data_IF_872199328094
#
_entry.id   IF_872199328094
#
_cell.length_a   1.000
_cell.length_b   1.000
_cell.length_c   1.000
_cell.angle_alpha   90.00
_cell.angle_beta   90.00
_cell.angle_gamma   90.00
#
_symmetry.space_group_name_H-M   'P 1'
#
loop_
_entity.id
_entity.type
_entity.pdbx_description
1 polymer ?
#
# COMPACT_ATOMS: atom_id res chain seq x y z
N UNK A 1 36.35 73.76 -1.83
CA UNK A 1 35.54 72.77 -1.22
C UNK A 1 35.07 71.84 -1.93
N UNK A 2 35.83 70.97 -2.54
CA UNK A 2 35.18 69.59 -3.56
C UNK A 2 35.94 68.10 -2.97
N UNK A 3 37.04 68.15 -1.85
CA UNK A 3 37.47 66.91 -1.84
C UNK A 3 36.98 66.07 -1.03
N UNK A 4 35.73 66.53 -0.26
CA UNK A 4 35.05 65.46 0.65
C UNK A 4 34.32 64.63 0.21
N UNK A 5 33.19 64.75 -0.94
CA UNK A 5 32.22 64.31 -1.34
C UNK A 5 33.06 62.89 -2.00
N UNK A 6 34.14 62.67 -2.69
CA UNK A 6 34.68 61.41 -3.58
C UNK A 6 34.93 60.09 -2.59
N UNK A 7 35.35 60.75 -1.35
CA UNK A 7 35.55 60.15 -0.66
C UNK A 7 34.60 58.67 0.34
N UNK A 8 33.13 59.54 -0.05
CA UNK A 8 31.61 59.11 0.38
C UNK A 8 31.56 58.07 -0.32
N UNK A 9 31.74 58.68 -1.69
CA UNK A 9 30.88 57.82 -2.90
C UNK A 9 32.11 56.10 -3.21
N UNK A 10 32.95 56.76 -2.97
CA UNK A 10 34.26 55.79 -2.79
C UNK A 10 33.86 54.58 -1.71
N UNK A 11 33.61 55.31 -0.60
CA UNK A 11 33.50 54.32 0.80
C UNK A 11 32.10 53.21 0.69
N UNK A 12 31.09 54.07 -0.04
CA UNK A 12 29.64 53.15 -0.25
C UNK A 12 29.68 52.48 -1.38
N UNK A 13 30.68 53.09 -2.66
CA UNK A 13 30.67 51.74 -3.23
C UNK A 13 31.58 50.39 -2.98
N UNK A 14 32.40 50.44 -2.35
CA UNK A 14 33.01 49.31 -1.16
C UNK A 14 32.20 48.43 -1.12
N UNK A 15 31.25 49.11 0.09
CA UNK A 15 30.50 48.47 1.07
C UNK A 15 29.33 47.44 0.02
N UNK A 16 29.00 48.35 -1.17
CA UNK A 16 27.78 48.09 -2.25
C UNK A 16 28.43 46.53 -3.06
N UNK A 17 30.09 46.16 -3.07
CA UNK A 17 30.69 45.19 -3.98
C UNK A 17 31.11 44.81 -3.24
N UNK A 18 31.09 44.73 -1.79
CA UNK A 18 31.46 43.71 -0.72
C UNK A 18 30.25 43.01 -0.18
N UNK A 19 29.06 43.62 -0.33
CA UNK A 19 27.65 43.08 -0.21
C UNK A 19 27.54 42.17 -1.20
N UNK A 20 27.58 42.42 -2.33
CA UNK A 20 27.50 41.41 -3.91
C UNK A 20 28.59 40.58 -4.07
N UNK A 21 29.15 40.16 -3.44
CA UNK A 21 30.39 39.03 -3.35
C UNK A 21 30.07 38.15 -2.09
N UNK A 22 29.33 38.68 -0.89
CA UNK A 22 29.14 37.96 0.09
C UNK A 22 27.67 36.89 -0.19
N UNK A 23 26.87 37.89 -0.75
CA UNK A 23 25.65 36.69 -1.09
C UNK A 23 26.04 35.73 -2.87
N UNK A 24 27.05 35.76 -3.40
CA UNK A 24 27.27 34.51 -4.54
C UNK A 24 28.11 33.30 -3.51
N UNK A 25 27.85 32.88 -2.27
CA UNK A 25 28.01 31.95 -1.72
C UNK A 25 26.82 30.96 -1.10
N UNK A 26 25.96 31.66 -1.58
CA UNK A 26 24.93 30.44 -1.34
C UNK A 26 24.87 29.20 -2.56
N UNK A 27 25.16 28.41 -1.55
CA UNK A 27 25.40 27.06 -2.45
C UNK A 27 24.08 26.90 -3.16
N UNK A 28 24.12 27.07 -4.48
CA UNK A 28 23.07 26.44 -5.37
C UNK A 28 23.14 24.79 -4.98
N UNK A 29 22.29 24.21 -3.91
CA UNK A 29 22.80 22.73 -3.75
C UNK A 29 22.66 22.25 -5.24
N UNK A 30 23.15 21.26 -5.41
CA UNK A 30 22.74 20.63 -6.68
C UNK A 30 21.33 20.01 -6.66
N UNK A 31 20.33 20.54 -7.41
CA UNK A 31 19.19 20.27 -7.77
C UNK A 31 19.11 19.18 -7.71
N UNK A 32 20.12 18.19 -8.63
CA UNK A 32 20.11 16.93 -9.37
C UNK A 32 20.38 16.08 -8.25
N UNK A 33 21.21 16.37 -7.45
CA UNK A 33 21.47 15.98 -6.43
C UNK A 33 20.63 15.84 -4.99
N UNK A 34 20.12 16.34 -4.62
CA UNK A 34 19.28 16.49 -3.92
C UNK A 34 18.08 15.67 -4.39
N UNK A 35 17.63 15.62 -5.77
CA UNK A 35 16.54 15.20 -6.49
C UNK A 35 16.79 13.70 -6.55
N UNK A 36 17.80 13.28 -6.77
CA UNK A 36 18.24 12.09 -6.33
C UNK A 36 18.12 11.35 -5.04
N UNK A 37 18.82 11.81 -4.01
CA UNK A 37 18.91 11.25 -2.47
C UNK A 37 16.67 11.52 -1.75
N UNK A 38 16.30 12.50 -2.29
CA UNK A 38 14.81 12.38 -1.68
C UNK A 38 14.16 11.44 -2.94
N UNK A 39 14.05 11.81 -4.55
CA UNK A 39 13.48 10.73 -5.15
C UNK A 39 13.54 9.33 -5.85
N UNK A 40 14.75 8.79 -4.84
CA UNK A 40 15.04 7.59 -5.01
C UNK A 40 13.77 6.80 -4.04
N UNK A 41 13.09 6.04 -3.97
CA UNK A 41 12.49 4.80 -3.50
C UNK A 41 13.34 3.74 -2.79
N UNK A 42 12.77 3.77 -1.23
CA UNK A 42 13.33 3.07 -0.58
C UNK A 42 14.22 1.68 -1.20
N UNK A 43 15.11 1.91 -0.67
CA UNK A 43 15.82 -0.01 -1.02
C UNK A 43 14.89 -0.92 -0.73
N UNK A 44 14.63 -0.85 0.78
CA UNK A 44 13.61 -1.89 1.93
C UNK A 44 12.68 -1.20 2.48
N UNK A 45 11.17 -1.65 1.74
CA UNK A 45 10.08 -1.01 2.07
C UNK A 45 8.97 -1.31 3.10
N UNK A 46 9.71 -2.79 3.74
CA UNK A 46 8.75 -4.11 4.66
C UNK A 46 9.32 -5.04 4.82
N UNK A 47 9.93 -5.50 6.08
CA UNK A 47 10.42 -6.90 6.59
C UNK A 47 9.46 -7.48 7.61
N UNK A 48 9.45 -8.68 7.33
CA UNK A 48 8.53 -9.84 8.55
C UNK A 48 9.83 -11.00 8.40
N UNK A 49 9.39 -11.03 10.09
CA UNK A 49 10.36 -12.75 10.34
C UNK A 49 9.46 -13.67 10.78
N UNK A 50 10.15 -15.27 10.13
CA UNK A 50 8.83 -16.12 10.68
C UNK A 50 8.70 -16.26 11.95
N UNK A 51 7.25 -16.85 12.29
CA UNK A 51 7.19 -17.22 13.59
C UNK A 51 8.14 -17.93 14.44
N UNK A 52 8.70 -19.07 13.66
CA UNK A 52 10.11 -19.89 14.50
C UNK A 52 11.51 -18.88 14.53
N UNK A 53 11.63 -17.36 13.55
CA UNK A 53 12.26 -16.88 13.95
C UNK A 53 13.61 -17.02 12.58
N UNK A 54 13.37 -18.30 12.03
CA UNK A 54 14.54 -18.86 11.44
C UNK A 54 14.09 -18.27 9.75
N UNK A 55 13.77 -17.31 9.34
CA UNK A 55 13.23 -16.83 7.88
C UNK A 55 12.73 -15.24 8.30
N UNK A 56 13.65 -14.74 7.27
CA UNK A 56 13.05 -13.28 6.76
C UNK A 56 12.48 -13.22 5.46
N UNK A 57 11.48 -11.93 5.18
CA UNK A 57 11.03 -11.27 4.10
C UNK A 57 10.96 -10.51 3.83
N UNK A 58 11.40 -9.67 2.82
CA UNK A 58 11.89 -9.26 2.18
C UNK A 58 11.29 -7.63 1.27
N UNK A 59 10.40 -6.65 1.32
CA UNK A 59 10.33 -6.10 0.31
C UNK A 59 11.03 -5.13 -0.26
N UNK A 60 11.64 -5.62 -1.31
CA UNK A 60 13.34 -4.69 -1.50
C UNK A 60 13.27 -3.99 -3.08
N UNK A 61 12.92 -2.69 -3.31
CA UNK A 61 13.33 -2.49 -4.60
C UNK A 61 14.78 -2.69 -5.34
N UNK A 62 14.46 -3.68 -6.48
CA UNK A 62 14.80 -4.23 -7.20
C UNK A 62 14.80 -3.20 -8.57
N UNK A 63 15.94 -2.38 -9.48
CA UNK A 63 15.61 -1.79 -10.29
C UNK A 63 14.15 -0.99 -10.61
N UNK A 64 13.77 -0.45 -9.70
CA UNK A 64 12.61 0.56 -9.68
C UNK A 64 11.45 0.23 -9.14
N UNK A 65 11.40 -1.51 -9.22
CA UNK A 65 10.17 -2.35 -8.95
C UNK A 65 10.50 -2.99 -7.77
N UNK A 66 9.42 -3.40 -7.14
CA UNK A 66 9.22 -3.54 -5.60
C UNK A 66 8.98 -5.35 -6.08
N UNK A 67 10.04 -6.26 -5.51
CA UNK A 67 10.05 -7.62 -5.23
C UNK A 67 9.83 -8.06 -4.06
N UNK A 68 9.71 -8.96 -3.91
CA UNK A 68 9.72 -9.60 -2.31
C UNK A 68 10.81 -10.71 -2.44
N UNK A 69 11.93 -10.84 -1.47
CA UNK A 69 13.13 -11.63 -0.95
C UNK A 69 12.93 -12.44 0.03
N UNK A 70 13.67 -13.55 0.08
CA UNK A 70 13.08 -14.01 1.06
C UNK A 70 14.10 -15.19 1.37
N UNK A 71 14.84 -15.23 2.79
CA UNK A 71 15.91 -15.65 2.95
C UNK A 71 15.80 -16.36 4.44
N UNK A 72 17.14 -17.53 4.99
CA UNK A 72 17.05 -18.16 6.30
C UNK A 72 18.11 -17.19 6.27
N UNK A 73 17.68 -17.26 8.00
CA UNK A 73 18.69 -16.51 9.11
C UNK A 73 19.57 -17.32 9.42
N UNK A 74 19.29 -18.78 9.45
CA UNK A 74 19.82 -19.66 10.39
C UNK A 74 21.62 -21.06 9.32
N UNK A 75 20.83 -20.74 7.99
CA UNK A 75 21.65 -21.15 7.03
C UNK A 75 22.06 -20.13 5.52
N UNK A 76 22.93 -19.60 5.62
CA UNK A 76 23.41 -19.07 4.48
C UNK A 76 24.15 -19.36 3.36
N UNK A 77 24.37 -21.10 3.52
CA UNK A 77 24.27 -21.88 2.22
C UNK A 77 22.97 -21.82 1.30
N UNK A 78 21.43 -21.54 1.84
CA UNK A 78 20.33 -21.56 1.27
C UNK A 78 20.51 -20.03 0.42
N UNK A 79 20.26 -19.64 -0.78
CA UNK A 79 20.31 -18.81 -1.73
C UNK A 79 18.83 -17.97 -1.35
N UNK A 80 18.86 -16.68 -1.59
CA UNK A 80 17.64 -15.85 -1.38
C UNK A 80 17.09 -16.32 -2.45
N UNK A 81 15.78 -16.19 -2.26
CA UNK A 81 14.84 -16.23 -2.86
C UNK A 81 14.32 -14.33 -3.54
N UNK A 82 14.64 -14.04 -4.60
CA UNK A 82 13.35 -13.08 -5.34
C UNK A 82 12.21 -13.47 -6.36
N UNK A 83 11.40 -12.86 -5.55
CA UNK A 83 10.15 -13.63 -6.59
C UNK A 83 9.50 -12.05 -6.63
N UNK A 84 9.54 -12.01 -8.03
CA UNK A 84 8.66 -10.80 -8.85
C UNK A 84 7.39 -11.07 -9.07
N UNK A 85 6.58 -9.86 -9.09
CA UNK A 85 4.90 -9.77 -9.32
C UNK A 85 4.98 -9.20 -10.55
N UNK A 86 5.13 -9.58 -11.85
CA UNK A 86 5.39 -8.99 -13.13
C UNK A 86 3.90 -8.28 -13.48
N UNK A 87 3.93 -7.22 -13.93
CA UNK A 87 2.63 -5.50 -14.32
C UNK A 87 2.55 -5.42 -13.24
N UNK A 88 2.98 -5.76 -11.66
CA UNK A 88 2.42 -5.51 -10.55
C UNK A 88 3.29 -4.72 -9.62
N UNK A 89 2.80 -4.64 -8.36
CA UNK A 89 3.61 -4.34 -6.88
C UNK A 89 3.36 -5.57 -6.00
N UNK A 90 4.49 -5.70 -5.33
CA UNK A 90 3.65 -6.26 -4.00
C UNK A 90 3.79 -5.54 -2.86
N UNK A 91 2.97 -4.98 -2.42
CA UNK A 91 2.42 -4.06 -1.28
C UNK A 91 2.59 -4.39 -0.29
N UNK A 92 2.68 -5.83 0.22
CA UNK A 92 2.78 -6.60 2.24
C UNK A 92 3.16 -7.78 1.56
N UNK A 93 3.65 -8.21 2.52
CA UNK A 93 3.60 -9.50 3.28
C UNK A 93 3.58 -10.17 4.09
N UNK A 94 2.69 -11.45 4.90
CA UNK A 94 3.10 -11.74 6.33
C UNK A 94 2.83 -12.56 6.50
N UNK A 95 3.82 -13.57 7.42
CA UNK A 95 3.91 -14.94 7.57
C UNK A 95 2.80 -15.79 8.15
N UNK A 96 2.06 -16.86 7.53
CA UNK A 96 1.08 -18.03 7.82
C UNK A 96 1.60 -19.16 8.87
N UNK A 97 3.16 -19.63 8.40
CA UNK A 97 3.91 -20.44 9.12
C UNK A 97 5.04 -20.20 8.97
N UNK A 98 5.80 -21.18 9.00
CA UNK A 98 7.38 -20.95 9.54
C UNK A 98 7.69 -21.21 7.44
N UNK A 99 6.62 -22.07 7.09
CA UNK A 99 6.71 -22.05 5.32
C UNK A 99 6.06 -21.39 4.11
N UNK A 100 5.10 -21.27 4.87
CA UNK A 100 3.74 -20.01 4.00
C UNK A 100 3.69 -18.84 4.78
N UNK A 101 3.65 -18.12 3.42
CA UNK A 101 3.24 -16.39 3.99
C UNK A 101 1.92 -16.45 2.54
N UNK A 102 1.12 -15.00 3.17
CA UNK A 102 -0.24 -14.52 2.37
C UNK A 102 0.84 -12.92 1.94
N UNK A 103 0.40 -13.02 0.44
CA UNK A 103 0.78 -11.31 0.04
C UNK A 103 -0.03 -10.96 -0.69
N UNK A 104 -0.12 -9.44 -0.32
CA UNK A 104 -1.11 -8.71 -1.00
C UNK A 104 -0.42 -7.77 -2.07
N UNK A 105 -0.63 -8.04 -3.70
CA UNK A 105 -0.38 -7.87 -4.57
C UNK A 105 -1.36 -6.49 -5.36
N UNK A 106 -0.84 -6.09 -6.00
CA UNK A 106 -0.98 -4.60 -6.84
C UNK A 106 -0.98 -4.95 -8.27
N UNK A 107 -1.60 -4.24 -9.10
CA UNK A 107 -1.64 -3.75 -10.65
C UNK A 107 -2.65 -3.18 -11.51
N UNK A 108 -2.87 -2.67 -12.18
CA UNK A 108 -3.00 -1.79 -13.68
C UNK A 108 -3.48 -3.01 -14.38
N UNK A 109 -4.92 -3.00 -14.57
CA UNK A 109 -6.06 -3.53 -15.76
C UNK A 109 -6.73 -2.67 -16.11
N UNK A 110 -7.55 -2.87 -16.59
CA UNK A 110 -8.99 -2.48 -17.73
C UNK A 110 -10.01 -3.76 -17.23
N UNK A 111 -10.71 -2.97 -16.36
CA UNK A 111 -11.90 -3.29 -15.86
C UNK A 111 -13.05 -2.17 -16.63
N UNK A 112 -14.13 -3.46 -16.55
CA UNK A 112 -15.79 -3.32 -16.65
C UNK A 112 -16.21 -2.77 -15.47
N UNK A 113 -16.20 -1.68 -15.65
CA UNK A 113 -17.33 -0.54 -14.72
C UNK A 113 -18.73 -0.78 -15.54
N UNK A 114 -19.79 -1.25 -14.66
CA UNK A 114 -21.07 -0.86 -15.03
C UNK A 114 -21.45 0.39 -14.22
N UNK A 115 -21.95 1.45 -15.06
CA UNK A 115 -22.45 2.76 -14.74
C UNK A 115 -23.72 2.67 -14.73
N UNK A 116 -24.81 3.51 -14.30
CA UNK A 116 -25.52 4.04 -14.86
C UNK A 116 -26.75 3.51 -16.33
N UNK A 117 -27.66 2.56 -16.13
CA UNK A 117 -28.10 2.05 -17.42
C UNK A 117 -27.67 1.13 -18.19
N UNK A 118 -26.44 0.12 -17.18
CA UNK A 118 -25.87 -1.66 -17.94
C UNK A 118 -25.15 -1.06 -19.17
N UNK A 119 -24.68 0.13 -19.51
CA UNK A 119 -23.46 0.84 -20.16
C UNK A 119 -22.29 0.01 -19.38
N UNK A 120 -21.36 -0.89 -20.02
CA UNK A 120 -19.85 -1.19 -19.66
C UNK A 120 -19.17 -0.61 -20.00
N UNK A 121 -18.19 0.40 -19.21
CA UNK A 121 -17.03 0.85 -19.77
C UNK A 121 -15.77 0.45 -19.49
N UNK A 122 -15.19 0.50 -19.83
CA UNK A 122 -13.73 -0.08 -20.05
C UNK A 122 -13.02 0.78 -19.53
N UNK A 123 -12.21 1.01 -18.16
CA UNK A 123 -11.67 2.17 -17.60
C UNK A 123 -10.33 1.22 -16.91
N UNK A 124 -9.24 1.78 -17.37
CA UNK A 124 -8.05 1.89 -16.67
C UNK A 124 -7.93 1.69 -14.84
N UNK A 125 -8.46 0.62 -14.06
CA UNK A 125 -8.13 0.35 -12.53
C UNK A 125 -6.90 -0.08 -12.08
N UNK A 126 -6.68 0.41 -10.71
CA UNK A 126 -6.02 -0.29 -9.69
C UNK A 126 -6.97 -1.62 -9.54
N UNK A 127 -6.04 -2.46 -9.54
CA UNK A 127 -6.48 -3.98 -8.61
C UNK A 127 -5.65 -3.89 -7.68
N UNK A 128 -6.31 -5.11 -6.49
CA UNK A 128 -5.42 -6.29 -5.33
C UNK A 128 -5.98 -7.22 -5.53
N UNK A 129 -4.92 -8.21 -4.75
CA UNK A 129 -5.15 -9.54 -5.45
C UNK A 129 -4.39 -10.35 -4.02
N UNK A 130 -5.19 -10.99 -3.66
CA UNK A 130 -4.17 -11.91 -2.23
C UNK A 130 -3.32 -13.52 -3.09
N UNK A 131 -2.09 -13.80 -2.66
CA UNK A 131 -1.60 -14.62 -3.13
C UNK A 131 -0.98 -14.97 -2.10
N UNK A 132 -1.38 -16.33 -1.79
CA UNK A 132 -0.78 -17.29 -0.40
C UNK A 132 0.08 -18.53 -1.69
N UNK A 133 1.32 -18.47 -0.75
CA UNK A 133 2.65 -19.42 -1.56
C UNK A 133 3.30 -19.95 -0.34
N UNK A 134 4.16 -20.85 -0.61
CA UNK A 134 6.15 -20.92 -0.42
C UNK A 134 6.69 -19.83 0.08
N UNK A 135 7.50 -20.11 0.53
CA UNK A 135 8.29 -18.74 1.01
C UNK A 135 9.44 -18.48 -0.31
N UNK A 136 9.48 -19.76 -0.96
CA UNK A 136 10.23 -19.64 -1.93
C UNK A 136 9.52 -19.07 -3.26
N UNK A 137 8.79 -18.76 -3.00
CA UNK A 137 6.99 -18.91 -4.33
C UNK A 137 6.99 -19.68 -4.81
N UNK A 138 6.93 -20.98 -4.43
CA UNK A 138 6.33 -22.05 -5.28
C UNK A 138 5.09 -22.34 -4.81
N UNK A 139 4.13 -22.47 -5.66
CA UNK A 139 2.63 -22.79 -5.73
C UNK A 139 1.75 -22.14 -5.66
N UNK A 140 2.12 -20.54 -5.88
CA UNK A 140 1.40 -19.36 -5.77
C UNK A 140 -0.46 -19.43 -6.35
N UNK A 141 -1.18 -19.79 -5.15
CA UNK A 141 -2.86 -19.58 -5.30
C UNK A 141 -3.63 -18.20 -5.06
N UNK A 142 -4.49 -17.59 -5.10
CA UNK A 142 -5.48 -16.45 -4.73
C UNK A 142 -6.30 -17.28 -4.15
N UNK A 143 -6.14 -17.36 -2.52
CA UNK A 143 -7.03 -17.98 -1.92
C UNK A 143 -9.04 -17.56 -1.38
N UNK A 144 -8.58 -16.46 -2.57
CA UNK A 144 -10.11 -15.36 -2.78
C UNK A 144 -11.22 -16.49 -3.27
N UNK A 145 -12.41 -16.62 -2.39
CA UNK A 145 -13.43 -17.33 -3.53
C UNK A 145 -14.21 -16.62 -4.49
N UNK A 146 -14.85 -17.19 -5.73
CA UNK A 146 -15.31 -16.73 -6.34
C UNK A 146 -16.77 -15.51 -5.91
N UNK A 147 -16.86 -14.86 -6.43
CA UNK A 147 -17.87 -13.95 -6.03
C UNK A 147 -19.11 -14.26 -7.50
N UNK A 148 -20.62 -14.45 -7.13
CA UNK A 148 -21.34 -14.94 -7.98
C UNK A 148 -22.24 -13.48 -8.48
N UNK A 149 -21.26 -13.17 -9.03
CA UNK A 149 -21.55 -11.90 -9.98
C UNK A 149 -20.88 -11.39 -11.21
N UNK A 150 -21.46 -10.81 -12.24
CA UNK A 150 -20.94 -9.89 -13.56
C UNK A 150 -19.35 -9.70 -13.29
N UNK A 151 -19.62 -8.75 -12.11
CA UNK A 151 -17.81 -8.42 -11.67
C UNK A 151 -17.51 -8.25 -10.66
N UNK A 152 -16.29 -8.61 -10.65
CA UNK A 152 -15.44 -9.24 -9.44
C UNK A 152 -15.08 -7.61 -9.08
N UNK A 153 -14.66 -8.11 -7.53
CA UNK A 153 -14.60 -7.14 -6.94
C UNK A 153 -12.90 -6.84 -7.26
N UNK A 154 -12.90 -5.39 -7.12
CA UNK A 154 -11.72 -4.87 -7.64
C UNK A 154 -10.50 -4.73 -6.68
N UNK A 155 -10.82 -4.62 -5.09
CA UNK A 155 -9.95 -5.25 -4.25
C UNK A 155 -10.25 -5.87 -3.40
N UNK A 156 -9.02 -6.87 -3.42
CA UNK A 156 -9.51 -8.37 -2.96
C UNK A 156 -8.07 -8.39 -1.50
N UNK A 157 -7.38 -7.58 -1.62
CA UNK A 157 -6.13 -7.88 -0.70
C UNK A 157 -6.07 -6.72 0.45
N UNK A 158 -7.64 -6.21 1.00
CA UNK A 158 -7.51 -5.50 2.44
C UNK A 158 -8.05 -6.57 2.91
N UNK A 159 -6.43 -7.05 3.73
CA UNK A 159 -6.80 -8.00 5.16
C UNK A 159 -7.29 -7.10 6.45
N UNK A 160 -8.32 -7.28 7.42
CA UNK A 160 -8.87 -6.52 8.31
C UNK A 160 -8.31 -7.20 10.00
N UNK A 161 -8.20 -8.09 9.38
CA UNK A 161 -7.56 -8.95 10.88
C UNK A 161 -7.04 -10.38 10.30
N UNK A 162 -5.60 -10.98 10.60
CA UNK A 162 -5.11 -11.97 9.97
C UNK A 162 -5.64 -13.19 11.00
N UNK A 163 -5.92 -13.05 11.95
CA UNK A 163 -6.84 -14.12 13.14
C UNK A 163 -5.34 -14.77 13.72
N UNK A 164 -4.95 -14.34 14.52
CA UNK A 164 -3.70 -15.13 15.11
C UNK A 164 -3.95 -16.27 15.37
N UNK A 165 -4.95 -16.52 16.33
CA UNK A 165 -5.25 -18.30 17.20
C UNK A 165 -5.89 -18.66 15.91
N UNK A 166 -6.70 -18.39 14.30
CA UNK A 166 -7.41 -19.15 13.51
C UNK A 166 -6.25 -18.89 12.48
N UNK A 167 -5.15 -19.50 12.56
CA UNK A 167 -3.86 -19.24 11.03
C UNK A 167 -4.34 -19.97 9.91
N UNK A 168 -5.73 -20.09 9.40
CA UNK A 168 -6.25 -21.45 8.90
C UNK A 168 -7.00 -19.70 8.31
N UNK A 169 -7.33 -18.83 8.83
CA UNK A 169 -8.58 -17.75 8.19
C UNK A 169 -8.28 -16.41 8.30
N UNK A 170 -8.50 -15.61 7.15
CA UNK A 170 -8.39 -14.10 7.90
C UNK A 170 -9.72 -13.71 7.78
N UNK A 171 -9.93 -12.09 8.19
CA UNK A 171 -11.10 -11.18 7.72
C UNK A 171 -10.41 -10.06 6.34
N UNK A 172 -11.45 -10.20 5.79
CA UNK A 172 -10.91 -9.65 4.31
C UNK A 172 -12.19 -8.51 4.31
N UNK A 173 -11.93 -7.28 3.91
CA UNK A 173 -12.84 -5.92 3.00
C UNK A 173 -13.02 -6.29 2.00
N UNK A 174 -14.02 -7.22 1.29
CA UNK A 174 -14.39 -7.25 0.15
C UNK A 174 -15.83 -6.67 0.14
N UNK A 175 -16.20 -6.09 -1.68
CA UNK A 175 -17.99 -5.79 -1.49
C UNK A 175 -18.58 -7.02 -2.28
N UNK A 176 -18.72 -8.18 -1.89
CA UNK A 176 -19.09 -9.48 -2.60
C UNK A 176 -20.35 -9.39 -2.17
N UNK A 177 -21.26 -8.68 -1.67
CA UNK A 177 -22.79 -8.24 -1.80
C UNK A 177 -23.46 -7.69 -2.49
N UNK A 178 -22.72 -6.25 -2.98
CA UNK A 178 -22.83 -5.31 -3.55
C UNK A 178 -21.48 -4.21 -4.13
N UNK A 179 -21.63 -4.25 -5.66
CA UNK A 179 -20.49 -3.02 -6.02
C UNK A 179 -20.63 -2.18 -4.93
N UNK A 180 -19.13 -1.35 -4.65
CA UNK A 180 -18.68 -0.30 -4.17
C UNK A 180 -19.14 0.07 -2.31
N UNK A 181 -19.81 -1.50 -2.04
CA UNK A 181 -20.24 -1.47 -0.30
C UNK A 181 -19.18 -2.95 -0.03
N UNK A 182 -18.22 -2.55 0.67
CA UNK A 182 -17.17 -3.15 1.00
C UNK A 182 -17.73 -3.74 2.60
N UNK A 183 -18.44 -5.39 2.49
CA UNK A 183 -18.29 -5.13 3.83
C UNK A 183 -16.75 -6.36 4.35
N UNK A 184 -17.14 -6.92 5.66
CA UNK A 184 -15.88 -7.99 6.02
C UNK A 184 -16.74 -9.43 5.79
N UNK A 185 -15.86 -9.94 5.36
CA UNK A 185 -15.83 -11.71 4.89
C UNK A 185 -14.67 -12.38 5.65
N UNK A 186 -14.96 -13.19 6.42
CA UNK A 186 -14.08 -14.65 6.49
C UNK A 186 -13.61 -15.05 5.38
N UNK A 187 -12.83 -15.49 5.10
CA UNK A 187 -12.18 -16.52 3.94
C UNK A 187 -10.96 -17.62 4.83
N UNK A 188 -11.38 -18.81 4.24
CA UNK A 188 -9.83 -19.81 4.46
C UNK A 188 -8.79 -19.81 3.41
N UNK A 189 -7.79 -19.57 4.06
CA UNK A 189 -6.48 -19.26 2.87
C UNK A 189 -5.67 -20.52 2.67
N UNK A 190 -5.98 -21.60 3.53
CA UNK A 190 -5.06 -22.88 3.15
C UNK A 190 -5.95 -23.72 1.70
N UNK A 191 -7.31 -23.70 1.92
CA UNK A 191 -7.67 -24.72 1.39
C UNK A 191 -8.48 -24.25 0.57
N UNK A 192 -8.69 -24.12 -1.07
CA UNK A 192 -9.32 -23.19 -2.28
C UNK A 192 -10.64 -23.39 -1.93
N UNK A 193 -10.96 -21.74 -1.42
CA UNK A 193 -12.02 -21.28 -0.33
C UNK A 193 -13.40 -21.11 -1.48
N UNK A 194 -14.15 -22.09 -0.96
CA UNK A 194 -15.57 -22.09 -2.09
C UNK A 194 -16.69 -21.04 -1.96
N UNK A 195 -16.59 -20.39 -0.50
CA UNK A 195 -17.50 -19.62 0.24
C UNK A 195 -16.88 -18.70 0.72
N UNK A 196 -17.62 -17.39 1.06
CA UNK A 196 -17.19 -16.17 2.26
C UNK A 196 -18.05 -16.83 2.93
N UNK A 197 -17.63 -16.57 4.15
CA UNK A 197 -18.29 -16.24 5.69
C UNK A 197 -18.53 -15.10 5.96
N UNK A 198 -19.88 -14.45 5.76
CA UNK A 198 -20.09 -12.96 5.92
C UNK A 198 -20.02 -13.06 7.31
N UNK A 199 -19.07 -11.81 7.74
CA UNK A 199 -18.74 -11.35 9.22
C UNK A 199 -19.85 -9.93 9.47
N UNK A 200 -19.64 -9.08 8.50
CA UNK A 200 -20.40 -8.17 8.16
C UNK A 200 -20.55 -7.53 7.16
N UNK A 201 -21.49 -7.35 6.70
CA UNK A 201 -22.68 -6.63 5.28
C UNK A 201 -21.69 -5.24 5.16
N UNK A 202 -21.55 -4.72 4.19
CA UNK A 202 -20.94 -3.66 3.90
C UNK A 202 -21.88 -2.42 3.61
N UNK A 203 -21.68 -0.97 3.41
CA UNK A 203 -22.39 0.27 3.89
C UNK A 203 -21.45 1.25 2.97
N UNK A 204 -22.37 1.61 1.78
CA UNK A 204 -21.66 2.89 0.88
C UNK A 204 -21.22 3.96 1.19
N UNK A 205 -21.61 4.22 2.73
CA UNK A 205 -20.78 5.07 3.24
C UNK A 205 -19.69 4.66 4.37
N UNK A 206 -18.89 3.22 4.48
CA UNK A 206 -18.08 2.78 5.40
C UNK A 206 -16.86 2.62 4.46
N UNK A 207 -16.02 2.86 4.09
CA UNK A 207 -14.58 2.78 3.09
C UNK A 207 -13.49 1.81 3.92
N UNK A 208 -13.65 1.83 5.31
CA UNK A 208 -12.68 1.28 6.20
C UNK A 208 -12.80 0.11 7.42
N UNK A 209 -12.70 -0.88 7.20
CA UNK A 209 -12.84 -1.75 8.53
C UNK A 209 -12.07 -1.93 9.35
N UNK A 210 -12.01 -2.05 10.79
CA UNK A 210 -10.99 -2.42 11.63
C UNK A 210 -11.19 -3.19 12.73
N UNK A 211 -10.56 -4.64 13.20
CA UNK A 211 -11.25 -5.49 14.33
C UNK A 211 -10.07 -4.75 15.38
N UNK A 212 -10.77 -5.03 17.05
CA UNK A 212 -10.22 -4.88 17.96
C UNK A 212 -8.89 -6.22 18.22
N UNK A 213 -8.45 -5.86 19.02
CA UNK A 213 -6.92 -6.97 19.73
C UNK A 213 -7.70 -8.96 20.09
N UNK A 214 -9.10 -8.53 20.00
CA UNK A 214 -10.51 -9.96 20.59
C UNK A 214 -10.56 -10.58 18.93
N UNK A 215 -10.20 -9.83 17.58
CA UNK A 215 -10.20 -10.44 16.71
C UNK A 215 -12.42 -9.73 16.45
N UNK A 216 -12.55 -8.83 17.28
CA UNK A 216 -13.87 -8.35 16.31
C UNK A 216 -13.90 -7.50 15.90
N UNK A 217 -14.82 -7.00 14.12
CA UNK A 217 -14.72 -6.09 13.97
C UNK A 217 -16.06 -4.89 14.36
N UNK A 218 -15.06 -3.80 15.19
CA UNK A 218 -16.12 -2.76 15.83
C UNK A 218 -15.51 -1.44 15.22
N UNK A 219 -14.64 -1.03 14.30
CA UNK A 219 -14.38 -0.04 14.20
C UNK A 219 -14.69 0.63 12.42
N UNK A 220 -15.25 1.08 11.84
CA UNK A 220 -15.76 1.71 10.76
C UNK A 220 -15.54 2.69 10.59
N UNK A 221 -14.78 3.09 9.31
CA UNK A 221 -14.82 4.61 9.06
C UNK A 221 -14.52 4.78 7.90
N UNK A 222 -15.31 6.07 7.21
CA UNK A 222 -15.62 6.40 5.71
C UNK A 222 -16.25 7.71 5.35
N UNK A 223 -16.79 7.97 4.31
CA UNK A 223 -16.92 9.25 4.12
C UNK A 223 -18.49 9.26 3.68
N UNK A 224 -19.77 10.35 4.04
CA UNK A 224 -20.76 10.58 3.68
C UNK A 224 -21.01 12.03 3.11
N UNK A 225 -21.04 11.50 1.49
CA UNK A 225 -21.10 12.61 0.59
C UNK A 225 -22.39 12.74 0.47
N UNK A 226 -23.20 14.18 0.49
CA UNK A 226 -24.46 14.65 0.22
C UNK A 226 -24.53 15.58 -1.19
N UNK A 227 -24.81 14.86 -2.33
CA UNK A 227 -25.09 15.31 -3.58
C UNK A 227 -25.75 16.96 -3.52
N UNK A 228 -25.14 17.80 -3.87
CA UNK A 228 -25.76 19.06 -4.10
C UNK A 228 -24.81 20.27 -2.84
N UNK A 229 -24.50 19.40 -1.75
CA UNK A 229 -24.05 20.20 -0.69
C UNK A 229 -22.40 20.63 -0.61
N UNK A 230 -21.62 19.38 -1.49
CA UNK A 230 -20.01 19.57 -1.16
C UNK A 230 -19.61 19.20 -0.17
N UNK A 231 -20.42 18.86 0.76
CA UNK A 231 -19.87 18.59 2.14
C UNK A 231 -19.83 16.61 2.63
N UNK A 232 -18.74 16.77 2.48
CA UNK A 232 -17.98 15.68 3.19
C UNK A 232 -17.88 15.33 4.70
N UNK A 233 -18.59 14.56 5.11
CA UNK A 233 -18.49 14.18 6.15
C UNK A 233 -17.22 12.50 7.10
N UNK A 234 -17.03 12.58 8.03
CA UNK A 234 -16.11 11.63 8.08
C UNK A 234 -16.94 10.95 9.03
N UNK A 235 -16.91 9.69 8.86
CA UNK A 235 -18.46 9.04 9.83
C UNK A 235 -17.51 7.51 10.12
N UNK A 236 -17.53 7.55 11.82
CA UNK A 236 -17.23 6.65 12.59
C UNK A 236 -18.21 5.77 13.12
N UNK A 237 -17.88 4.47 12.78
CA UNK A 237 -19.12 3.60 13.53
C UNK A 237 -18.51 2.44 14.95
N UNK A 238 -19.15 2.11 15.51
CA UNK A 238 -18.84 1.99 16.59
C UNK A 238 -19.40 0.21 16.88
N UNK A 239 -19.20 -0.85 16.84
CA UNK A 239 -19.92 -2.26 17.17
C UNK A 239 -19.70 -2.65 19.01
N UNK A 240 -20.52 -2.97 19.66
CA UNK A 240 -20.51 -3.25 21.20
C UNK A 240 -19.91 -4.74 21.08
#
# INVERSE_FOLDING_TARGET
MIKKSTRYISFVISIVTFNIFLCSNAFAQDVDALANIFGKLPEISGAEISPDGTKIALLQNYQGNKILVTKSLVDASIPQNGIPYPGGSIDWVEWKDNENILVGVSFDDVVNLSSFNEYIFNVDARLSKLVYMRWDGENPVNPMPPVDRKLQPQFQANVVDFLKDDPDNILVQIDVDKQNERGVQQINITRNAKRFKKILRGRDVIQSWKADSNHVVRFGSGTKNNYGQMKVRNLAYYRK
#
